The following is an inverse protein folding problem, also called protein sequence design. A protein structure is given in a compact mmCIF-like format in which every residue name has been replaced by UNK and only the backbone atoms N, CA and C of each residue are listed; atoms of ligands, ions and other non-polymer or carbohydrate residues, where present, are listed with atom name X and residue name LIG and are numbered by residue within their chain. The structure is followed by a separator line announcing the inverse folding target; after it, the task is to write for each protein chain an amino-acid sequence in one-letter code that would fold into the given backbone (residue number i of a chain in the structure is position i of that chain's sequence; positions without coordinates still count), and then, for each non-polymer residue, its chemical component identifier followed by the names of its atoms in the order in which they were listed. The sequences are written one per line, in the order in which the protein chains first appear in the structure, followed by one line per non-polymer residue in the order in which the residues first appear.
data_IF_675149006002
#
_entry.id   IF_675149006002
#
_cell.length_a   1.000
_cell.length_b   1.000
_cell.length_c   1.000
_cell.angle_alpha   90.00
_cell.angle_beta   90.00
_cell.angle_gamma   90.00
#
_symmetry.space_group_name_H-M   'P 1'
#
loop_
_entity.id
_entity.type
_entity.pdbx_description
1 polymer ?
#
# COMPACT_ATOMS: atom_id res chain seq x y z
N UNK A 1 0.30 20.69 2.92
CA UNK A 1 -0.69 20.04 3.61
C UNK A 1 -0.37 18.55 3.97
N UNK A 2 0.84 18.13 2.77
CA UNK A 2 1.42 16.66 3.73
C UNK A 2 2.25 16.68 4.41
N UNK A 3 3.32 18.11 4.90
CA UNK A 3 4.54 17.73 5.83
C UNK A 3 3.39 17.71 7.09
N UNK A 4 2.36 18.82 7.09
CA UNK A 4 1.25 19.06 8.36
C UNK A 4 0.70 17.53 8.44
N UNK A 5 0.17 16.93 7.72
CA UNK A 5 0.12 15.20 7.67
C UNK A 5 0.94 14.38 8.23
N UNK A 6 2.31 14.26 8.03
CA UNK A 6 3.33 13.50 8.13
C UNK A 6 3.41 13.84 9.71
N UNK A 7 3.49 14.74 9.98
CA UNK A 7 3.47 15.48 11.75
C UNK A 7 2.70 15.10 12.49
N UNK A 8 1.36 15.27 12.13
CA UNK A 8 0.36 14.64 12.72
C UNK A 8 0.44 13.32 12.91
N UNK A 9 0.41 12.63 11.72
CA UNK A 9 0.07 10.78 11.73
C UNK A 9 1.38 10.53 12.84
N UNK A 10 2.74 10.60 12.88
CA UNK A 10 3.76 10.57 13.93
C UNK A 10 3.36 11.37 15.06
N UNK A 11 3.00 12.10 15.60
CA UNK A 11 2.53 12.41 16.87
C UNK A 11 1.12 11.30 17.02
N UNK A 12 0.38 11.46 16.34
CA UNK A 12 -0.89 10.13 17.17
C UNK A 12 -0.31 8.70 17.11
N UNK A 13 0.77 8.17 16.15
CA UNK A 13 1.61 7.32 16.58
C UNK A 13 1.81 6.95 17.65
N UNK A 14 2.94 7.71 18.01
CA UNK A 14 4.01 7.89 19.57
C UNK A 14 3.39 8.00 20.67
N UNK A 15 1.76 8.73 20.89
CA UNK A 15 1.11 8.93 21.77
C UNK A 15 -0.07 7.85 21.51
N UNK A 16 -0.20 6.73 20.83
CA UNK A 16 -0.91 5.71 20.90
C UNK A 16 -2.45 6.70 21.28
N UNK A 17 -3.02 7.44 20.03
CA UNK A 17 -3.88 8.59 19.91
C UNK A 17 -5.05 7.22 19.35
N UNK A 18 -6.22 7.18 19.33
CA UNK A 18 -6.71 5.80 19.24
C UNK A 18 -7.97 6.73 18.52
N UNK A 19 -8.82 6.46 17.23
CA UNK A 19 -9.76 6.92 16.61
C UNK A 19 -9.16 8.66 15.87
N UNK A 20 -7.86 8.27 15.93
CA UNK A 20 -7.36 9.60 15.17
C UNK A 20 -6.99 9.12 13.97
N UNK A 21 -6.23 9.92 12.64
CA UNK A 21 -6.12 9.99 11.37
C UNK A 21 -5.08 8.60 11.20
N UNK A 22 -4.30 8.52 12.11
CA UNK A 22 -3.30 7.27 11.98
C UNK A 22 -3.74 6.10 12.44
N UNK A 23 -4.92 5.86 13.59
CA UNK A 23 -6.20 4.38 13.15
C UNK A 23 -6.37 4.67 12.31
N UNK A 24 -7.45 5.45 11.66
CA UNK A 24 -7.93 5.64 10.43
C UNK A 24 -7.19 4.89 9.36
N UNK A 25 -5.76 5.77 8.42
CA UNK A 25 -5.09 4.88 7.69
C UNK A 25 -4.71 3.93 7.98
N UNK A 26 -4.40 3.39 9.33
CA UNK A 26 -3.38 2.15 9.15
C UNK A 26 -4.95 1.03 9.12
N UNK A 27 -6.35 0.98 9.71
CA UNK A 27 -7.26 0.27 9.56
C UNK A 27 -7.87 0.31 8.08
N UNK A 28 -7.74 1.83 7.18
CA UNK A 28 -8.33 1.85 6.04
C UNK A 28 -7.57 1.37 4.84
N UNK A 29 -6.12 1.59 5.23
CA UNK A 29 -5.51 1.46 4.22
C UNK A 29 -5.16 -0.31 4.18
N UNK A 30 -4.64 -0.55 4.83
CA UNK A 30 -4.52 -2.17 5.77
C UNK A 30 -5.93 -3.58 4.68
N UNK A 31 -6.73 -2.59 5.11
CA UNK A 31 -7.79 -3.63 4.48
C UNK A 31 -8.72 -3.69 3.35
N UNK A 32 -8.25 -2.18 2.82
CA UNK A 32 -8.80 -2.50 1.28
C UNK A 32 -7.56 -2.68 0.16
N UNK A 33 -6.27 -2.47 0.50
CA UNK A 33 -5.40 -2.96 0.02
C UNK A 33 -5.22 -4.72 0.07
N UNK A 34 -5.22 -5.05 1.24
CA UNK A 34 -5.41 -6.62 1.60
C UNK A 34 -6.65 -7.53 0.91
N UNK A 35 -7.69 -6.48 0.48
CA UNK A 35 -9.11 -7.17 0.15
C UNK A 35 -8.95 -6.87 -1.20
N UNK A 36 -8.21 -6.20 -1.80
CA UNK A 36 -8.15 -5.96 -3.19
C UNK A 36 -7.39 -7.22 -3.77
N UNK A 37 -6.12 -7.78 -2.75
CA UNK A 37 -5.25 -9.19 -3.02
C UNK A 37 -6.13 -10.25 -3.14
N UNK A 38 -7.23 -10.42 -2.36
CA UNK A 38 -8.53 -11.23 -1.99
C UNK A 38 -8.02 -12.12 -0.47
N UNK A 39 -7.63 -10.96 -0.18
CA UNK A 39 -8.15 -11.00 1.66
C UNK A 39 -9.83 -11.26 2.28
N UNK A 40 -9.45 -12.26 2.96
CA UNK A 40 -10.97 -12.74 3.57
C UNK A 40 -11.43 -11.84 4.49
N UNK A 41 -10.40 -11.08 5.26
CA UNK A 41 -10.79 -10.79 6.67
C UNK A 41 -11.69 -9.34 6.17
N UNK A 42 -12.87 -9.15 7.10
CA UNK A 42 -13.32 -7.71 7.17
C UNK A 42 -13.28 -6.83 7.71
N UNK A 43 -13.71 -5.00 7.65
CA UNK A 43 -13.31 -3.92 8.16
C UNK A 43 -12.90 -4.26 9.66
N UNK A 44 -14.14 -4.86 10.40
CA UNK A 44 -14.31 -4.78 11.46
C UNK A 44 -13.32 -5.95 12.12
N UNK A 45 -12.28 -7.10 11.86
CA UNK A 45 -11.82 -8.07 12.28
C UNK A 45 -10.16 -6.97 11.93
N UNK A 46 -10.02 -6.65 10.95
CA UNK A 46 -8.62 -5.58 10.27
C UNK A 46 -8.71 -4.94 11.92
N UNK A 47 -9.83 -3.63 12.03
CA UNK A 47 -9.74 -3.02 12.96
C UNK A 47 -9.15 -3.80 14.29
N UNK A 48 -9.83 -4.82 14.84
CA UNK A 48 -10.03 -5.83 16.14
C UNK A 48 -8.79 -6.45 16.31
N UNK A 49 -7.48 -6.24 15.08
CA UNK A 49 -5.91 -7.07 14.79
C UNK A 49 -5.56 -5.64 15.10
N UNK A 50 -5.67 -4.30 15.11
CA UNK A 50 -5.01 -3.34 15.13
C UNK A 50 -5.36 -3.28 16.56
N UNK A 51 -6.28 -2.80 17.08
CA UNK A 51 -6.76 -2.55 18.50
C UNK A 51 -6.32 -2.85 19.88
N UNK A 52 -6.42 -4.79 19.39
CA UNK A 52 -6.26 -5.79 20.51
C UNK A 52 -5.15 -6.40 20.13
N UNK A 53 -4.71 -6.53 18.83
CA UNK A 53 -3.78 -7.90 18.77
C UNK A 53 -4.93 -8.92 18.56
N UNK A 54 -6.45 -9.15 18.75
CA UNK A 54 -7.43 -10.46 18.62
C UNK A 54 -8.37 -10.06 17.12
N UNK A 55 -7.94 -11.10 17.03
CA UNK A 55 -9.12 -11.68 16.05
C UNK A 55 -10.49 -12.76 15.96
N UNK A 56 -11.39 -11.56 16.28
CA UNK A 56 -12.82 -12.15 16.37
C UNK A 56 -12.97 -13.03 15.48
N UNK A 57 -13.65 -14.41 15.58
CA UNK A 57 -14.14 -14.95 14.09
C UNK A 57 -15.47 -15.83 14.91
N UNK A 58 -16.73 -16.37 13.58
CA UNK A 58 -17.64 -17.40 13.96
C UNK A 58 -16.97 -19.03 14.00
N UNK A 59 -18.04 -19.64 14.88
CA UNK A 59 -17.45 -20.96 14.64
C UNK A 59 -17.65 -21.38 13.07
N UNK A 60 -16.44 -22.42 13.17
CA UNK A 60 -15.90 -22.91 12.03
C UNK A 60 -15.63 -22.17 11.10
N UNK A 61 -15.09 -20.65 10.87
CA UNK A 61 -14.79 -19.92 9.79
C UNK A 61 -12.95 -20.18 9.72
N UNK A 62 -13.08 -21.02 8.27
CA UNK A 62 -12.04 -20.89 8.20
C UNK A 62 -11.01 -19.40 7.99
N UNK A 63 -9.58 -18.85 8.31
CA UNK A 63 -9.06 -17.84 8.07
C UNK A 63 -7.72 -18.25 7.89
N UNK A 64 -7.23 -17.77 6.45
CA UNK A 64 -5.63 -18.19 5.92
C UNK A 64 -4.87 -17.00 7.20
N UNK A 65 -3.85 -18.00 7.51
CA UNK A 65 -3.05 -17.48 8.68
C UNK A 65 -2.05 -16.09 7.64
N UNK A 66 -1.57 -16.21 6.63
CA UNK A 66 -1.46 -15.07 5.57
C UNK A 66 -2.31 -14.11 5.47
N UNK A 67 -3.22 -14.31 5.50
CA UNK A 67 -4.65 -13.03 5.63
C UNK A 67 -4.38 -12.15 7.08
N UNK A 68 -4.14 -12.74 7.89
CA UNK A 68 -3.49 -12.67 9.35
C UNK A 68 -1.97 -11.70 9.48
N UNK A 69 -1.07 -12.33 8.84
CA UNK A 69 -0.14 -11.91 8.78
C UNK A 69 0.33 -10.50 7.56
N UNK A 70 -0.65 -10.90 6.66
CA UNK A 70 -0.26 -9.53 5.50
C UNK A 70 -0.95 -9.00 6.31
N UNK A 71 -1.92 -8.43 7.07
CA UNK A 71 -2.56 -7.44 7.97
C UNK A 71 -1.41 -6.65 8.61
N UNK A 72 -1.12 -7.90 10.00
CA UNK A 72 -0.35 -7.24 10.90
C UNK A 72 1.06 -6.27 10.10
N UNK A 73 1.09 -6.78 9.21
CA UNK A 73 3.00 -6.71 8.28
C UNK A 73 2.54 -5.29 7.65
N UNK A 74 1.30 -5.32 7.16
CA UNK A 74 0.87 -4.14 6.27
C UNK A 74 0.95 -2.75 7.37
N UNK A 75 0.30 -2.87 9.17
CA UNK A 75 0.48 -1.91 9.74
C UNK A 75 2.18 -1.56 10.08
N UNK A 76 2.84 -2.13 9.93
CA UNK A 76 3.85 -2.33 10.48
C UNK A 76 4.99 -1.58 9.03
N UNK A 77 4.50 -2.28 7.73
CA UNK A 77 4.63 -1.30 6.78
C UNK A 77 4.91 0.20 6.65
N UNK A 78 3.81 0.69 7.08
CA UNK A 78 3.03 2.37 7.45
C UNK A 78 4.07 2.71 8.38
N UNK A 79 4.27 2.07 9.53
CA UNK A 79 5.36 2.57 10.31
C UNK A 79 6.55 3.21 9.51
N UNK A 80 7.22 1.63 8.92
CA UNK A 80 8.44 2.03 8.77
C UNK A 80 8.77 3.15 7.15
N UNK A 81 7.50 3.37 6.16
CA UNK A 81 6.84 3.76 5.44
C UNK A 81 6.86 5.64 5.71
N UNK A 82 6.41 6.04 7.33
CA UNK A 82 6.55 7.15 8.10
C UNK A 82 8.06 7.34 8.95
N UNK A 83 8.72 6.88 9.16
CA UNK A 83 10.12 6.58 9.53
C UNK A 83 11.25 6.88 8.31
N UNK A 84 11.30 6.38 7.17
CA UNK A 84 11.89 6.30 6.05
C UNK A 84 11.84 6.88 4.91
N UNK A 85 10.55 7.70 4.93
CA UNK A 85 9.98 8.53 3.94
C UNK A 85 11.02 9.47 3.00
N UNK A 86 12.07 10.24 4.29
CA UNK A 86 12.97 11.27 3.69
C UNK A 86 14.16 10.03 2.95
N UNK A 87 14.47 9.41 2.89
CA UNK A 87 15.64 8.23 2.42
C UNK A 87 15.31 7.89 0.51
N UNK A 88 16.22 8.01 0.10
CA UNK A 88 15.87 8.23 -1.60
C UNK A 88 15.12 6.57 -1.79
N UNK A 89 14.81 6.55 -2.57
CA UNK A 89 14.31 5.36 -3.25
C UNK A 89 15.45 4.37 -3.77
N UNK A 90 15.45 3.25 -3.16
CA UNK A 90 16.52 2.46 -4.18
C UNK A 90 15.84 1.11 -4.17
N UNK A 91 16.85 -0.01 -4.82
CA UNK A 91 16.17 -0.96 -4.63
C UNK A 91 16.39 -2.16 -3.83
N UNK A 92 17.32 -1.67 -2.22
CA UNK A 92 17.50 -2.04 -1.07
C UNK A 92 16.17 -1.64 -0.41
N UNK A 93 15.75 -0.48 -0.64
CA UNK A 93 14.41 0.10 -0.12
C UNK A 93 13.11 -0.79 -0.11
N UNK A 94 13.14 -1.18 -1.65
CA UNK A 94 11.99 -1.83 -2.20
C UNK A 94 12.01 -4.09 -1.72
N UNK A 95 13.27 -3.92 -1.48
CA UNK A 95 13.39 -5.36 -0.86
C UNK A 95 13.05 -5.41 0.59
N UNK A 96 13.32 -4.08 1.39
CA UNK A 96 13.10 -3.79 2.71
C UNK A 96 11.39 -3.83 3.03
N UNK A 97 11.00 -3.23 2.21
CA UNK A 97 9.14 -3.18 2.07
C UNK A 97 8.88 -4.09 2.07
N UNK A 98 9.31 -5.27 0.90
CA UNK A 98 8.46 -6.50 0.65
C UNK A 98 9.05 -7.53 1.89
N UNK A 99 10.18 -7.33 2.61
CA UNK A 99 10.31 -8.03 3.81
C UNK A 99 9.67 -8.30 5.04
N UNK A 100 9.14 -6.53 4.90
CA UNK A 100 8.35 -6.59 5.52
C UNK A 100 6.41 -6.86 5.42
N UNK A 101 6.52 -6.64 4.29
CA UNK A 101 4.98 -6.96 4.12
C UNK A 101 4.88 -8.24 4.30
N UNK A 102 5.68 -9.39 3.56
CA UNK A 102 5.57 -10.68 3.48
C UNK A 102 6.48 -11.18 4.91
N UNK A 103 6.56 -10.76 5.69
CA UNK A 103 7.15 -11.35 7.00
C UNK A 103 6.39 -12.54 7.75
N UNK A 104 6.73 -13.54 7.37
CA UNK A 104 6.00 -15.04 8.33
C UNK A 104 4.62 -15.56 7.15
N UNK A 105 4.85 -14.80 5.69
CA UNK A 105 3.87 -15.36 4.85
C UNK A 105 4.01 -16.38 4.12
N UNK A 106 3.44 -17.21 3.35
CA UNK A 106 4.08 -18.66 2.68
C UNK A 106 4.56 -18.31 1.55
N UNK A 107 5.24 -17.24 0.91
CA UNK A 107 6.02 -16.75 -0.18
C UNK A 107 7.59 -17.58 -0.20
N UNK A 108 7.70 -17.65 -1.55
CA UNK A 108 8.32 -18.81 -2.06
C UNK A 108 10.02 -17.80 -1.91
N UNK A 109 9.67 -16.04 -2.10
CA UNK A 109 10.90 -15.05 -2.30
C UNK A 109 10.31 -14.05 -1.30
N UNK A 110 11.20 -14.00 0.00
CA UNK A 110 10.77 -12.61 0.89
C UNK A 110 11.62 -11.92 0.71
N UNK A 111 11.38 -10.52 0.38
CA UNK A 111 12.66 -9.28 0.19
C UNK A 111 14.07 -9.03 -0.57
N UNK A 112 13.44 -10.12 -1.72
CA UNK A 112 14.22 -10.52 -2.66
C UNK A 112 13.03 -10.59 -4.40
N UNK A 113 14.46 -10.29 -5.64
CA UNK A 113 13.72 -10.59 -6.73
C UNK A 113 12.91 -11.58 -6.96
N UNK A 114 12.09 -12.17 -7.60
CA UNK A 114 11.74 -13.32 -8.41
C UNK A 114 12.80 -14.50 -8.84
N UNK A 115 12.63 -15.45 -8.30
CA UNK A 115 13.84 -16.74 -9.27
C UNK A 115 13.05 -17.14 -10.44
N UNK A 116 11.67 -17.02 -10.44
CA UNK A 116 11.09 -17.94 -12.03
C UNK A 116 10.74 -16.92 -12.76
N UNK A 117 10.28 -17.31 -13.89
CA UNK A 117 9.04 -16.31 -14.63
C UNK A 117 7.80 -16.65 -14.21
N UNK A 118 6.59 -15.31 -14.29
CA UNK A 118 5.65 -15.69 -13.86
C UNK A 118 4.85 -14.77 -14.81
N UNK A 119 3.64 -14.59 -14.62
CA UNK A 119 2.42 -14.13 -15.04
C UNK A 119 1.23 -13.45 -14.69
N UNK A 120 0.65 -12.45 -14.75
CA UNK A 120 0.12 -11.24 -14.05
C UNK A 120 -1.19 -11.66 -15.08
N UNK A 121 -2.18 -12.15 -14.83
CA UNK A 121 -3.63 -12.53 -15.73
C UNK A 121 -3.17 -13.07 -16.87
N UNK A 122 -3.32 -12.33 -18.07
CA UNK A 122 -2.25 -13.24 -19.76
C UNK A 122 -1.03 -12.79 -19.66
N UNK A 123 -0.67 -11.55 -19.22
CA UNK A 123 0.28 -10.74 -19.67
C UNK A 123 1.70 -11.52 -18.85
N UNK A 124 2.87 -11.67 -19.94
CA UNK A 124 4.28 -11.85 -19.06
C UNK A 124 4.78 -11.17 -18.96
N UNK A 125 5.42 -11.13 -17.55
CA UNK A 125 6.40 -10.35 -16.61
C UNK A 125 7.70 -10.15 -17.04
N UNK A 126 8.54 -9.30 -16.77
CA UNK A 126 9.88 -9.23 -17.12
C UNK A 126 10.47 -10.26 -16.35
N UNK A 127 11.50 -11.03 -17.06
CA UNK A 127 12.36 -11.87 -16.98
C UNK A 127 13.15 -11.91 -15.89
N UNK A 128 13.59 -12.92 -14.46
CA UNK A 128 13.83 -12.58 -13.63
C UNK A 128 15.35 -12.13 -13.89
N UNK A 129 16.08 -12.49 -14.96
CA UNK A 129 17.44 -11.94 -15.10
C UNK A 129 17.31 -10.72 -15.18
N UNK A 130 16.15 -9.85 -16.14
CA UNK A 130 15.77 -8.12 -16.14
C UNK A 130 15.59 -7.66 -15.30
N UNK A 131 14.55 -8.23 -14.10
CA UNK A 131 14.14 -7.20 -12.97
C UNK A 131 15.17 -6.46 -12.29
N UNK A 132 16.19 -6.85 -12.43
CA UNK A 132 16.89 -5.62 -11.65
C UNK A 132 17.30 -4.77 -12.17
N UNK A 133 18.21 -4.37 -13.74
CA UNK A 133 18.59 -3.68 -14.03
C UNK A 133 16.87 -2.85 -15.01
N UNK A 134 15.91 -3.66 -14.78
CA UNK A 134 14.73 -2.58 -15.56
C UNK A 134 14.03 -2.13 -14.01
N UNK A 135 13.98 -2.26 -12.81
CA UNK A 135 13.88 -1.54 -11.68
C UNK A 135 14.87 -0.50 -11.39
N UNK A 136 16.24 -0.59 -12.21
CA UNK A 136 16.97 0.07 -11.71
C UNK A 136 16.85 1.30 -12.45
N UNK A 137 16.80 1.17 -13.75
CA UNK A 137 16.26 2.14 -14.71
C UNK A 137 15.00 3.03 -14.32
N UNK A 138 14.26 2.40 -13.47
CA UNK A 138 13.02 3.40 -13.39
C UNK A 138 13.17 3.92 -12.24
N UNK A 139 14.39 3.37 -11.32
CA UNK A 139 14.48 4.31 -10.31
C UNK A 139 15.18 5.24 -10.51
N UNK A 140 16.18 5.75 -11.86
CA UNK A 140 16.81 6.49 -12.20
C UNK A 140 15.67 7.28 -12.59
N UNK A 141 15.27 6.62 -13.74
CA UNK A 141 14.75 7.76 -14.33
C UNK A 141 13.46 8.52 -13.42
N UNK A 142 12.21 8.29 -12.76
CA UNK A 142 11.68 8.56 -11.62
C UNK A 142 12.57 9.66 -10.72
N UNK A 143 13.74 9.47 -10.42
CA UNK A 143 14.55 10.51 -9.75
C UNK A 143 14.76 11.45 -10.63
N UNK A 144 15.42 11.54 -11.91
CA UNK A 144 15.29 12.34 -12.48
C UNK A 144 13.98 13.63 -12.63
N UNK A 145 13.09 12.77 -12.82
CA UNK A 145 11.92 13.29 -12.71
C UNK A 145 11.10 13.95 -11.13
N UNK A 146 11.72 13.74 -10.07
CA UNK A 146 11.30 13.93 -9.10
C UNK A 146 10.91 15.14 -8.69
N UNK A 147 11.81 16.32 -9.38
CA UNK A 147 11.42 17.52 -8.88
C UNK A 147 10.21 18.71 -9.89
N UNK A 148 10.24 17.38 -11.39
CA UNK A 148 8.64 17.90 -11.53
C UNK A 148 7.58 17.36 -10.84
N UNK A 149 7.45 16.41 -10.31
CA UNK A 149 6.40 14.97 -9.76
C UNK A 149 6.35 15.83 -8.29
N UNK A 150 7.37 16.16 -7.46
CA UNK A 150 7.20 16.77 -6.28
C UNK A 150 6.48 17.73 -6.40
N UNK A 151 6.62 18.97 -7.17
CA UNK A 151 5.96 20.51 -7.36
C UNK A 151 4.62 20.38 -6.95
N UNK A 152 4.03 18.98 -7.03
CA UNK A 152 2.18 19.29 -7.33
C UNK A 152 2.01 19.28 -5.70
N UNK A 153 2.50 18.62 -4.63
CA UNK A 153 1.92 18.40 -3.92
C UNK A 153 1.10 17.23 -3.61
N UNK A 154 1.19 16.23 -4.65
CA UNK A 154 0.10 15.29 -4.44
C UNK A 154 0.20 14.32 -3.49
N UNK A 155 -1.50 14.78 -3.09
CA UNK A 155 -1.54 13.84 -2.28
C UNK A 155 -1.68 12.24 -2.30
N UNK A 156 -1.13 11.50 -1.43
CA UNK A 156 -1.56 9.97 -1.66
C UNK A 156 -2.90 9.71 -1.86
N UNK A 157 -2.83 8.54 -1.87
CA UNK A 157 -4.53 7.79 -2.45
C UNK A 157 -4.62 6.03 -2.32
N UNK A 158 -5.81 5.92 -1.93
CA UNK A 158 -5.85 4.51 -1.83
C UNK A 158 -7.00 4.05 -2.52
N UNK A 159 -7.05 2.83 -3.23
CA UNK A 159 -8.45 2.34 -4.30
C UNK A 159 -8.72 1.44 -3.31
N UNK A 160 -10.02 2.15 -2.43
CA UNK A 160 -11.28 1.46 -2.27
C UNK A 160 -11.73 0.10 -2.71
N UNK A 161 -12.04 -0.81 -2.23
CA UNK A 161 -12.09 -2.36 -2.81
C UNK A 161 -13.51 -2.20 -3.50
N UNK A 162 -14.52 -1.14 -3.50
CA UNK A 162 -15.61 -0.64 -4.42
C UNK A 162 -15.16 0.11 -5.41
N UNK A 163 -14.24 0.56 -5.38
CA UNK A 163 -13.06 1.03 -6.88
C UNK A 163 -12.75 0.00 -7.61
N UNK A 164 -11.95 -1.24 -7.12
CA UNK A 164 -11.44 -1.77 -7.39
C UNK A 164 -11.48 -2.36 -8.95
N UNK A 165 -12.48 -2.35 -9.65
CA UNK A 165 -12.85 -2.64 -11.05
C UNK A 165 -12.46 -1.85 -11.56
N UNK A 166 -12.63 -0.86 -11.67
CA UNK A 166 -12.18 0.67 -12.33
C UNK A 166 -10.45 1.12 -12.33
N UNK A 167 -10.11 0.65 -11.06
CA UNK A 167 -8.01 0.27 -11.00
C UNK A 167 -8.02 -0.60 -11.83
N UNK A 168 -8.56 -1.88 -12.04
CA UNK A 168 -7.92 -3.34 -13.10
C UNK A 168 -8.39 -2.86 -14.13
N UNK A 169 -9.47 -2.17 -14.63
CA UNK A 169 -9.58 -1.49 -16.21
C UNK A 169 -8.30 -0.12 -16.60
N UNK A 170 -8.15 0.62 -15.62
CA UNK A 170 -7.53 1.45 -15.93
C UNK A 170 -5.94 1.05 -15.75
N UNK A 171 -5.37 -0.37 -15.22
CA UNK A 171 -4.04 -0.67 -15.36
C UNK A 171 -4.33 -1.17 -16.76
N UNK A 172 -5.46 -2.11 -17.27
CA UNK A 172 -5.16 -3.14 -18.53
C UNK A 172 -5.21 -2.13 -19.68
N UNK A 173 -5.70 -0.93 -19.54
CA UNK A 173 -6.25 -0.23 -20.54
C UNK A 173 -5.17 0.79 -20.78
N UNK A 174 -3.82 1.24 -19.94
CA UNK A 174 -3.33 2.15 -19.88
C UNK A 174 -2.84 2.67 -21.25
N UNK A 175 -2.39 1.73 -22.23
CA UNK A 175 -2.06 2.46 -23.37
C UNK A 175 -2.89 2.59 -24.31
N UNK A 176 -4.51 2.13 -23.98
CA UNK A 176 -5.21 2.50 -25.24
C UNK A 176 -5.84 3.65 -24.66
N UNK A 177 -6.01 4.07 -23.14
CA UNK A 177 -6.64 4.61 -22.13
C UNK A 177 -6.74 5.18 -21.42
N UNK A 178 -5.31 6.28 -21.38
CA UNK A 178 -4.59 6.43 -20.00
C UNK A 178 -5.61 7.08 -19.05
N UNK A 179 -6.49 7.64 -19.26
CA UNK A 179 -7.89 8.50 -18.77
C UNK A 179 -8.40 7.68 -17.70
N UNK A 180 -8.73 6.81 -18.12
CA UNK A 180 -9.31 5.65 -16.49
C UNK A 180 -8.63 5.00 -15.63
N UNK A 181 -7.25 4.97 -15.72
CA UNK A 181 -5.98 5.14 -14.52
C UNK A 181 -5.84 6.09 -13.96
N UNK A 182 -6.25 7.08 -14.62
CA UNK A 182 -5.77 8.49 -14.22
C UNK A 182 -7.16 9.13 -13.15
N UNK A 183 -7.81 9.28 -13.82
CA UNK A 183 -9.24 9.31 -13.04
C UNK A 183 -9.63 8.87 -12.26
N UNK A 184 -9.20 7.54 -12.28
CA UNK A 184 -9.44 6.82 -10.86
C UNK A 184 -8.09 7.25 -9.52
N UNK A 185 -7.14 7.26 -10.06
CA UNK A 185 -6.33 7.90 -8.98
C UNK A 185 -6.76 9.20 -8.55
N UNK A 186 -6.91 10.22 -9.43
CA UNK A 186 -7.44 11.50 -9.31
C UNK A 186 -8.61 11.38 -8.03
N UNK A 187 -9.66 10.57 -8.27
CA UNK A 187 -10.77 10.68 -7.16
C UNK A 187 -10.18 9.99 -6.01
N UNK A 188 -9.66 9.01 -5.85
CA UNK A 188 -8.67 8.58 -4.92
C UNK A 188 -8.31 9.47 -4.18
N UNK A 189 -7.49 10.39 -4.97
CA UNK A 189 -6.53 11.54 -4.13
C UNK A 189 -8.12 12.47 -3.28
N UNK A 190 -8.64 12.88 -4.34
CA UNK A 190 -9.69 13.44 -3.29
C UNK A 190 -10.58 13.35 -2.63
N UNK A 191 -11.07 11.94 -2.38
CA UNK A 191 -11.69 11.14 -1.38
C UNK A 191 -10.43 11.42 -0.08
N UNK A 192 -8.93 11.17 -0.58
CA UNK A 192 -7.97 10.77 0.75
C UNK A 192 -8.11 12.06 0.91
N UNK A 193 -8.11 13.58 0.65
CA UNK A 193 -8.04 14.89 1.17
C UNK A 193 -9.23 14.87 1.77
N UNK A 194 -10.45 14.89 1.40
CA UNK A 194 -11.01 14.71 2.52
C UNK A 194 -11.58 14.36 3.79
N UNK A 195 -10.76 13.08 3.78
CA UNK A 195 -10.84 12.20 4.87
C UNK A 195 -9.77 12.93 5.36
N UNK A 196 -8.68 13.21 5.11
CA UNK A 196 -7.99 14.15 6.01
C UNK A 196 -8.31 15.53 6.30
N UNK A 197 -8.94 16.57 5.56
CA UNK A 197 -9.31 17.65 6.02
C UNK A 197 -9.90 17.89 7.19
N UNK A 198 -10.45 16.44 7.02
CA UNK A 198 -11.91 16.33 8.81
C UNK A 198 -10.69 16.50 9.64
N UNK A 199 -9.62 16.30 9.85
CA UNK A 199 -8.58 15.64 10.85
C UNK A 199 -8.07 17.30 11.49
N UNK A 200 -8.21 18.36 10.35
CA UNK A 200 -7.55 19.24 10.33
C UNK A 200 -8.52 20.46 10.27
N UNK A 201 -9.38 20.66 10.20
CA UNK A 201 -11.16 21.23 10.98
C UNK A 201 -10.95 21.59 11.97
#
# INVERSE_FOLDING_TARGET
MLTKLIEKLNHERKNAIKNGIYHLIQIKFSYNSNRIEGSGLTYEQTAHIFDKSVLITEKNTNIKLDDIFETINHFECVNYLLESYKEPLSLEYFKNLHKILKKNCSDEVIGDFKKRPNFVGNSATTRPKLVESELTNLVKNYQRNLEVSLKNNIMPFIIENEHKAFYYRGIKEYDNTKGYLKDTIVQSQDNFNEMVSYFFS
#
